data_IF_184713759899
#
_entry.id   IF_184713759899
#
_cell.length_a   1.000
_cell.length_b   1.000
_cell.length_c   1.000
_cell.angle_alpha   90.00
_cell.angle_beta   90.00
_cell.angle_gamma   90.00
#
_symmetry.space_group_name_H-M   'P 1'
#
loop_
_entity.id
_entity.type
_entity.pdbx_description
1 polymer ?
#
# COMPACT_ATOMS: atom_id res chain seq x y z
N UNK A 1 27.14 12.37 -49.63
CA UNK A 1 26.53 13.80 -48.32
C UNK A 1 25.50 14.19 -48.65
N UNK A 2 24.50 14.62 -47.37
CA UNK A 2 23.32 14.52 -47.28
C UNK A 2 23.52 15.86 -46.29
N UNK A 3 22.61 17.36 -46.39
CA UNK A 3 22.28 18.22 -46.01
C UNK A 3 21.31 18.10 -45.37
N UNK A 4 21.68 18.77 -43.73
CA UNK A 4 20.45 18.66 -42.94
C UNK A 4 19.01 19.84 -43.11
N UNK A 5 17.98 19.63 -43.36
CA UNK A 5 17.36 20.68 -43.74
C UNK A 5 16.64 21.58 -42.97
N UNK A 6 17.10 21.48 -41.53
CA UNK A 6 17.31 22.14 -40.21
C UNK A 6 18.10 23.04 -40.14
N UNK A 7 19.04 22.80 -39.80
CA UNK A 7 20.65 23.22 -39.20
C UNK A 7 21.57 23.10 -40.68
N UNK A 8 21.17 23.02 -42.20
CA UNK A 8 22.02 22.81 -42.82
C UNK A 8 23.80 22.27 -42.85
N UNK A 9 24.07 21.50 -41.19
CA UNK A 9 25.34 20.60 -41.58
C UNK A 9 25.39 19.30 -42.41
N UNK A 10 26.33 19.21 -42.67
CA UNK A 10 27.24 18.43 -43.71
C UNK A 10 26.84 16.74 -42.77
N UNK A 11 26.34 15.41 -43.38
CA UNK A 11 25.92 14.65 -42.78
C UNK A 11 26.59 13.48 -43.97
N UNK A 12 27.01 12.20 -43.09
CA UNK A 12 26.99 11.04 -43.88
C UNK A 12 25.52 10.45 -44.75
N UNK A 13 26.02 10.03 -45.55
CA UNK A 13 24.55 9.54 -46.41
C UNK A 13 23.64 8.59 -45.41
N UNK A 14 24.44 8.16 -44.82
CA UNK A 14 23.75 6.91 -44.16
C UNK A 14 23.16 7.13 -42.36
N UNK A 15 23.32 8.41 -42.17
CA UNK A 15 23.34 9.01 -41.05
C UNK A 15 21.74 9.32 -40.60
N UNK A 16 21.09 8.32 -39.56
CA UNK A 16 19.31 8.29 -39.46
C UNK A 16 18.96 9.45 -38.76
N UNK A 17 19.77 10.57 -38.19
CA UNK A 17 19.70 11.83 -37.51
C UNK A 17 20.84 12.73 -37.26
N UNK A 18 20.65 14.40 -37.36
CA UNK A 18 21.31 15.12 -37.24
C UNK A 18 22.18 15.65 -36.01
N UNK A 19 23.60 15.19 -36.03
CA UNK A 19 24.47 15.22 -34.68
C UNK A 19 24.75 16.59 -34.54
N UNK A 20 24.07 17.47 -35.05
CA UNK A 20 24.46 18.90 -34.48
C UNK A 20 22.71 19.47 -34.05
N UNK A 21 21.75 19.15 -34.76
CA UNK A 21 20.28 19.39 -34.32
C UNK A 21 19.83 18.59 -33.99
N UNK A 22 20.07 17.28 -33.82
CA UNK A 22 19.10 15.88 -33.46
C UNK A 22 17.43 15.98 -34.40
N UNK A 23 17.72 16.53 -35.61
CA UNK A 23 16.67 16.10 -36.47
C UNK A 23 17.19 14.67 -37.29
N UNK A 24 15.67 13.92 -37.13
CA UNK A 24 15.65 12.77 -37.51
C UNK A 24 15.58 12.63 -38.97
N UNK A 25 16.26 11.81 -39.99
CA UNK A 25 16.41 11.58 -41.40
C UNK A 25 15.38 9.86 -41.94
N UNK A 26 14.48 10.14 -42.35
CA UNK A 26 13.79 9.00 -42.67
C UNK A 26 12.85 8.36 -41.67
N UNK A 27 12.00 8.78 -43.12
CA UNK A 27 10.60 7.43 -42.66
C UNK A 27 10.67 6.41 -42.54
N UNK A 28 10.56 5.98 -41.51
CA UNK A 28 9.97 4.01 -40.68
C UNK A 28 8.73 4.06 -41.15
N UNK A 29 8.06 2.93 -41.76
CA UNK A 29 6.89 2.82 -41.70
C UNK A 29 5.99 2.71 -40.76
N UNK A 30 4.96 2.82 -40.33
CA UNK A 30 4.27 3.15 -38.98
C UNK A 30 4.06 1.46 -38.41
N UNK A 31 4.93 0.93 -37.67
CA UNK A 31 4.67 -0.05 -36.87
C UNK A 31 3.70 0.33 -35.65
N UNK A 32 2.67 0.21 -35.57
CA UNK A 32 2.18 0.25 -34.02
C UNK A 32 2.53 -0.61 -33.05
N UNK A 33 3.46 0.12 -32.34
CA UNK A 33 3.99 -0.69 -30.70
C UNK A 33 4.62 0.91 -31.05
N UNK A 34 3.59 1.91 -29.55
CA UNK A 34 4.58 2.59 -28.96
C UNK A 34 4.92 1.92 -27.89
N UNK A 35 6.15 1.84 -27.85
CA UNK A 35 7.39 1.71 -26.95
C UNK A 35 8.29 3.44 -26.14
N UNK A 36 7.68 3.97 -24.91
CA UNK A 36 8.04 5.07 -24.64
C UNK A 36 9.66 5.05 -24.94
N UNK A 37 10.12 6.32 -24.86
CA UNK A 37 11.38 6.64 -25.07
C UNK A 37 12.26 5.82 -23.93
N UNK A 38 13.06 4.90 -23.85
CA UNK A 38 14.22 4.26 -23.12
C UNK A 38 15.21 5.25 -22.92
N UNK A 39 14.97 6.12 -21.63
CA UNK A 39 16.08 6.94 -20.77
C UNK A 39 16.81 5.73 -20.08
N UNK A 40 17.95 6.47 -20.58
CA UNK A 40 19.40 5.48 -20.26
C UNK A 40 18.73 4.05 -19.36
N UNK A 41 19.22 2.50 -20.12
CA UNK A 41 19.49 1.43 -19.81
C UNK A 41 20.82 1.66 -18.44
N UNK A 42 20.40 2.01 -16.94
CA UNK A 42 21.16 0.99 -16.54
C UNK A 42 21.03 -0.06 -16.42
N UNK A 43 21.95 -0.93 -15.91
CA UNK A 43 21.31 -2.07 -16.52
C UNK A 43 21.15 -3.17 -15.35
N UNK A 44 19.78 -3.75 -15.22
CA UNK A 44 18.77 -3.98 -14.70
C UNK A 44 19.48 -4.61 -13.40
N UNK A 45 19.54 -3.87 -12.29
CA UNK A 45 19.52 -4.28 -10.87
C UNK A 45 18.72 -5.00 -11.01
N UNK A 46 19.08 -6.75 -10.38
CA UNK A 46 17.92 -7.61 -9.86
C UNK A 46 16.76 -6.91 -9.08
N UNK A 47 15.79 -6.48 -9.47
CA UNK A 47 14.31 -5.72 -8.74
C UNK A 47 14.50 -7.37 -7.81
N UNK A 48 14.24 -6.75 -6.35
CA UNK A 48 14.40 -7.70 -5.00
C UNK A 48 12.84 -7.61 -5.36
N UNK A 49 12.51 -8.99 -5.96
CA UNK A 49 10.77 -9.41 -6.14
C UNK A 49 10.31 -8.98 -4.67
N UNK A 50 9.54 -7.76 -4.45
CA UNK A 50 9.14 -7.59 -2.71
C UNK A 50 8.37 -8.38 -2.24
N UNK A 51 9.23 -9.04 -1.31
CA UNK A 51 9.20 -10.60 -0.56
C UNK A 51 7.57 -10.37 -0.27
N UNK A 52 7.33 -11.69 -1.05
CA UNK A 52 5.76 -12.19 -0.79
C UNK A 52 4.93 -12.26 0.66
N UNK A 53 4.34 -11.53 1.09
CA UNK A 53 4.01 -11.21 2.61
C UNK A 53 2.36 -11.58 2.35
N UNK A 54 2.65 -12.66 2.83
CA UNK A 54 0.97 -13.51 2.83
C UNK A 54 -0.09 -12.47 3.20
N UNK A 55 0.17 -11.74 4.29
CA UNK A 55 -0.71 -10.97 5.15
C UNK A 55 -0.83 -9.46 4.85
N UNK A 56 -0.40 -9.30 3.18
CA UNK A 56 -0.56 -8.57 3.15
C UNK A 56 -1.64 -7.98 1.36
N UNK A 57 -2.87 -7.71 2.29
CA UNK A 57 -3.63 -7.85 1.18
C UNK A 57 -3.80 -6.32 0.25
N UNK A 58 -2.99 -5.26 0.89
CA UNK A 58 -3.06 -3.80 -0.19
C UNK A 58 -3.20 -3.80 -1.72
N UNK A 59 -2.75 -4.79 -2.36
CA UNK A 59 -3.34 -5.18 -3.86
C UNK A 59 -4.30 -5.53 -4.07
N UNK A 60 -4.93 -6.21 -2.98
CA UNK A 60 -6.30 -6.79 -3.36
C UNK A 60 -7.43 -5.89 -3.45
N UNK A 61 -6.83 -4.25 -2.85
CA UNK A 61 -8.32 -3.01 -3.02
C UNK A 61 -7.82 -2.41 -3.79
N UNK A 62 -8.68 -1.63 -4.53
CA UNK A 62 -8.46 -0.22 -5.64
C UNK A 62 -8.11 0.82 -4.54
N UNK A 63 -6.80 1.30 -5.51
CA UNK A 63 -6.43 2.37 -4.86
C UNK A 63 -7.16 3.96 -4.78
N UNK A 64 -7.77 3.92 -5.23
CA UNK A 64 -9.04 4.94 -5.22
C UNK A 64 -9.93 4.68 -3.63
N UNK A 65 -10.39 3.11 -3.06
CA UNK A 65 -11.30 2.99 -2.75
C UNK A 65 -10.06 3.28 -1.37
N UNK A 66 -8.80 3.14 -0.93
CA UNK A 66 -8.13 3.38 -0.48
C UNK A 66 -8.09 4.97 0.21
N UNK A 67 -7.70 5.42 -1.28
CA UNK A 67 -7.53 7.04 -1.06
C UNK A 67 -8.93 7.46 0.00
N UNK A 68 -9.78 7.10 -0.51
CA UNK A 68 -11.32 7.66 -0.14
C UNK A 68 -11.40 7.66 1.16
N UNK A 69 -11.38 6.21 1.64
CA UNK A 69 -11.92 5.56 2.73
C UNK A 69 -10.85 5.87 4.01
N UNK A 70 -9.22 5.78 3.91
CA UNK A 70 -8.32 5.41 5.26
C UNK A 70 -8.33 6.32 5.86
N UNK A 71 -9.33 7.28 6.13
CA UNK A 71 -9.28 8.62 7.27
C UNK A 71 -10.70 7.25 8.10
N UNK A 72 -11.54 6.80 7.86
CA UNK A 72 -12.38 6.03 8.33
C UNK A 72 -11.87 4.53 9.06
N UNK A 73 -10.72 3.92 8.36
CA UNK A 73 -9.95 3.25 9.04
C UNK A 73 -9.26 3.67 10.24
N UNK A 74 -8.34 4.95 9.86
CA UNK A 74 -8.13 5.48 11.17
C UNK A 74 -8.56 5.02 12.01
N UNK A 75 -9.76 5.82 11.97
CA UNK A 75 -10.26 6.13 12.94
C UNK A 75 -11.13 5.24 14.08
N UNK A 76 -11.22 3.84 13.38
CA UNK A 76 -11.52 2.88 14.18
C UNK A 76 -10.56 2.08 14.98
N UNK A 77 -9.06 2.65 15.02
CA UNK A 77 -8.02 2.13 15.62
C UNK A 77 -7.85 3.54 16.84
N UNK A 78 -7.96 4.40 16.58
CA UNK A 78 -7.98 5.98 17.67
C UNK A 78 -9.33 5.77 18.47
N UNK A 79 -10.34 5.50 18.23
CA UNK A 79 -11.82 5.74 19.11
C UNK A 79 -12.39 4.71 19.60
N UNK A 80 -11.87 3.03 19.05
CA UNK A 80 -12.51 1.97 19.19
C UNK A 80 -13.67 1.83 19.19
N UNK A 81 -14.26 1.44 19.60
CA UNK A 81 -15.73 1.33 19.56
C UNK A 81 -16.89 2.32 18.80
N UNK A 82 -16.54 3.34 19.66
CA UNK A 82 -17.21 4.70 18.60
C UNK A 82 -16.52 4.56 17.04
N UNK A 83 -15.11 4.52 16.99
CA UNK A 83 -14.73 4.58 15.44
C UNK A 83 -15.19 3.51 14.47
N UNK A 84 -15.08 2.09 15.13
CA UNK A 84 -15.48 1.37 14.02
C UNK A 84 -17.22 1.32 13.98
N UNK A 85 -18.12 1.64 14.60
CA UNK A 85 -19.54 2.39 14.50
C UNK A 85 -19.37 3.38 13.10
N UNK A 86 -18.80 4.37 13.31
CA UNK A 86 -18.48 5.60 12.98
C UNK A 86 -18.50 5.32 10.95
N UNK A 87 -16.94 4.30 10.82
CA UNK A 87 -16.40 3.66 10.16
C UNK A 87 -17.74 2.96 9.25
N UNK A 88 -18.55 1.69 10.06
CA UNK A 88 -19.44 1.03 9.61
C UNK A 88 -20.87 2.06 8.76
N UNK A 89 -20.92 3.19 9.39
CA UNK A 89 -22.51 3.81 8.92
C UNK A 89 -22.05 4.70 7.79
N UNK A 90 -20.54 5.18 7.67
CA UNK A 90 -19.94 6.00 6.94
C UNK A 90 -19.37 5.40 5.69
N UNK A 91 -19.15 4.19 5.64
CA UNK A 91 -18.53 3.26 4.68
C UNK A 91 -18.65 2.01 4.60
N UNK A 92 -19.96 1.73 4.47
CA UNK A 92 -20.51 0.26 4.65
C UNK A 92 -20.11 -0.38 2.99
N UNK A 93 -19.64 0.41 1.75
CA UNK A 93 -19.81 -0.30 0.78
C UNK A 93 -18.09 -0.40 -0.04
N UNK A 94 -16.90 0.31 1.17
CA UNK A 94 -15.75 0.58 0.81
C UNK A 94 -15.11 -1.58 1.23
N UNK A 95 -14.90 -1.92 0.73
CA UNK A 95 -14.13 -3.60 1.19
C UNK A 95 -12.71 -3.01 1.83
N UNK A 96 -11.94 -1.76 1.97
CA UNK A 96 -10.83 -1.24 2.38
C UNK A 96 -11.04 -1.07 3.93
N UNK A 97 -12.15 -0.01 3.83
CA UNK A 97 -12.62 0.49 5.34
C UNK A 97 -13.62 -0.82 6.11
N UNK A 98 -14.26 -2.01 5.27
CA UNK A 98 -14.15 -3.00 6.19
C UNK A 98 -13.53 -4.12 6.41
N UNK A 99 -12.86 -4.25 5.59
CA UNK A 99 -11.53 -5.16 6.13
C UNK A 99 -10.75 -4.50 7.62
N UNK A 100 -10.71 -3.00 7.39
CA UNK A 100 -9.90 -2.64 8.87
C UNK A 100 -11.00 -2.47 10.25
N UNK A 101 -12.00 -2.08 9.65
CA UNK A 101 -13.13 -2.62 10.76
C UNK A 101 -13.15 -4.12 11.09
N UNK A 102 -13.28 -5.00 10.08
CA UNK A 102 -12.94 -6.28 11.08
C UNK A 102 -11.95 -6.53 11.70
N UNK A 103 -10.56 -6.17 11.63
CA UNK A 103 -9.75 -5.98 12.70
C UNK A 103 -9.48 -5.37 13.37
N UNK A 104 -9.86 -3.85 13.70
CA UNK A 104 -10.06 -3.51 14.51
C UNK A 104 -11.13 -4.35 15.62
N UNK A 105 -11.95 -4.76 15.08
CA UNK A 105 -13.48 -5.46 16.26
C UNK A 105 -12.51 -6.35 16.27
N UNK A 106 -11.64 -7.32 15.88
CA UNK A 106 -10.65 -8.64 16.96
C UNK A 106 -9.93 -8.00 17.66
N UNK A 107 -9.48 -6.88 17.62
CA UNK A 107 -8.53 -6.00 18.59
C UNK A 107 -9.30 -5.40 19.90
N UNK A 108 -10.58 -4.93 19.57
CA UNK A 108 -11.74 -4.88 20.81
C UNK A 108 -12.15 -5.83 21.74
N UNK A 109 -12.26 -6.89 20.68
CA UNK A 109 -12.66 -8.34 21.81
C UNK A 109 -11.25 -8.96 22.45
N UNK A 110 -10.59 -8.93 21.87
CA UNK A 110 -9.36 -9.27 22.51
C UNK A 110 -9.21 -8.41 23.46
N UNK A 111 -9.18 -6.84 23.52
CA UNK A 111 -8.90 -6.14 24.73
C UNK A 111 -10.39 -6.67 26.21
N UNK A 112 -11.38 -6.66 25.50
CA UNK A 112 -12.39 -6.68 26.32
C UNK A 112 -12.24 -8.32 27.24
N UNK A 113 -11.80 -9.30 26.50
CA UNK A 113 -11.52 -10.65 27.10
C UNK A 113 -10.24 -10.24 27.53
N UNK A 114 -9.01 -9.47 27.75
CA UNK A 114 -8.16 -9.41 28.52
C UNK A 114 -8.70 -9.01 30.12
N UNK A 115 -9.58 -8.06 30.25
CA UNK A 115 -10.41 -7.92 31.24
C UNK A 115 -10.87 -8.89 32.75
N UNK A 116 -10.65 -10.39 31.76
CA UNK A 116 -11.33 -11.58 32.51
C UNK A 116 -9.65 -11.90 33.09
N UNK A 117 -9.11 -11.83 33.28
CA UNK A 117 -7.38 -11.94 33.63
C UNK A 117 -7.80 -11.57 34.98
N UNK A 118 -7.58 -10.74 35.23
CA UNK A 118 -7.91 -9.63 36.50
C UNK A 118 -9.15 -10.52 37.34
N UNK A 119 -9.31 -11.43 37.48
CA UNK A 119 -10.33 -12.41 38.05
C UNK A 119 -9.54 -13.08 38.81
N UNK A 120 -8.33 -13.28 38.48
CA UNK A 120 -6.50 -14.04 39.04
C UNK A 120 -6.42 -12.92 39.94
N UNK A 121 -6.30 -13.34 41.31
CA UNK A 121 -5.51 -12.18 42.11
C UNK A 121 -3.74 -12.27 41.66
N UNK A 122 -3.12 -10.95 42.16
CA UNK A 122 -1.58 -11.09 41.75
C UNK A 122 -1.34 -11.27 40.51
N UNK A 123 -1.49 -12.47 39.76
CA UNK A 123 -1.02 -12.83 38.82
C UNK A 123 -1.75 -11.89 37.64
N UNK A 124 -3.07 -11.60 37.63
CA UNK A 124 -4.01 -10.60 36.74
C UNK A 124 -3.80 -9.33 36.52
N UNK A 125 -3.26 -8.68 38.15
CA UNK A 125 -2.92 -7.34 38.11
C UNK A 125 -1.19 -7.23 37.32
N UNK A 126 -0.41 -8.01 36.98
CA UNK A 126 0.41 -7.87 36.43
C UNK A 126 0.17 -8.22 35.15
N UNK A 127 -0.68 -9.22 34.83
CA UNK A 127 -0.90 -9.83 33.33
C UNK A 127 -1.00 -8.71 32.27
N UNK A 128 -2.42 -8.42 33.14
CA UNK A 128 -3.63 -7.39 32.15
C UNK A 128 -2.93 -6.21 31.99
N UNK A 129 -2.20 -5.04 32.26
CA UNK A 129 -1.32 -3.62 32.02
C UNK A 129 -0.32 -4.69 30.63
N UNK A 130 0.16 -5.74 30.69
CA UNK A 130 0.97 -6.06 30.06
C UNK A 130 0.48 -6.60 28.43
N UNK A 131 -0.82 -7.45 28.86
CA UNK A 131 -1.51 -7.23 27.43
C UNK A 131 -1.99 -6.14 26.36
N UNK A 132 -2.75 -5.22 27.62
CA UNK A 132 -3.44 -4.14 27.07
C UNK A 132 -2.25 -3.31 26.59
N UNK A 133 -0.84 -3.18 27.01
CA UNK A 133 0.55 -2.61 26.49
C UNK A 133 0.63 -3.10 24.93
N UNK A 134 0.56 -4.65 25.25
CA UNK A 134 0.61 -5.30 23.32
C UNK A 134 -0.14 -4.85 22.89
N UNK A 135 -1.65 -4.80 23.17
CA UNK A 135 -2.72 -4.24 22.38
C UNK A 135 -2.41 -2.74 21.83
N UNK A 136 -1.85 -1.81 22.68
CA UNK A 136 -1.78 -0.72 22.64
C UNK A 136 -0.66 -0.86 21.20
N UNK A 137 0.80 -1.53 21.30
CA UNK A 137 1.78 -1.11 20.34
C UNK A 137 0.70 -2.12 18.29
N UNK A 138 0.02 -2.62 18.88
CA UNK A 138 -0.65 -3.40 17.60
C UNK A 138 -1.77 -2.41 17.28
N UNK A 139 -2.69 -1.33 17.95
CA UNK A 139 -3.36 -0.28 17.58
C UNK A 139 -2.34 0.66 16.79
N UNK A 140 -1.49 0.99 17.34
CA UNK A 140 -0.13 2.21 17.17
C UNK A 140 -0.02 1.42 15.54
N UNK A 141 0.75 0.32 15.45
CA UNK A 141 1.39 -0.36 13.94
C UNK A 141 0.51 -0.43 12.90
N UNK A 142 -1.05 -0.83 13.40
CA UNK A 142 -1.77 -0.82 12.28
C UNK A 142 -2.21 0.56 11.69
N UNK A 143 -2.63 1.34 12.89
CA UNK A 143 -2.39 2.94 12.22
C UNK A 143 -1.59 3.57 11.29
N UNK A 144 -0.33 3.71 11.62
CA UNK A 144 0.75 3.76 10.61
C UNK A 144 1.08 2.86 9.82
N UNK A 145 0.07 1.65 9.44
CA UNK A 145 0.02 1.29 8.31
C UNK A 145 -0.84 1.55 6.94
N UNK A 146 -2.58 2.18 7.77
CA UNK A 146 -2.87 2.72 7.20
C UNK A 146 -2.87 4.26 6.92
N UNK A 147 -1.90 4.64 7.60
CA UNK A 147 -1.21 6.15 6.90
C UNK A 147 -0.59 5.93 5.89
N UNK A 148 0.06 4.86 5.42
CA UNK A 148 0.67 4.41 4.46
C UNK A 148 0.24 3.44 3.06
N UNK A 149 -1.33 3.84 3.25
CA UNK A 149 -2.77 3.20 2.64
C UNK A 149 -2.28 1.48 2.16
N UNK A 150 -1.51 1.30 3.52
CA UNK A 150 -1.24 -0.69 3.51
C UNK A 150 -2.46 -1.26 4.35
N UNK A 151 -3.46 -2.38 3.62
CA UNK A 151 -4.00 -3.54 4.03
C UNK A 151 -3.23 -4.60 4.48
N UNK A 152 -2.38 -4.26 5.84
CA UNK A 152 -1.68 -5.49 6.31
C UNK A 152 -2.78 -6.22 7.73
N UNK A 153 -2.70 -7.32 7.92
CA UNK A 153 -3.17 -8.03 9.16
C UNK A 153 -1.82 -8.19 9.76
N UNK A 154 -2.00 -7.28 11.31
CA UNK A 154 -1.73 -7.30 12.70
C UNK A 154 -1.40 -9.09 12.93
N UNK A 155 -0.01 -9.27 13.24
CA UNK A 155 0.74 -10.36 13.35
C UNK A 155 -0.15 -11.07 14.50
N UNK A 156 -0.63 -10.93 15.70
CA UNK A 156 -1.29 -11.18 16.63
C UNK A 156 -2.94 -11.44 16.54
N UNK A 157 -3.59 -10.70 15.23
CA UNK A 157 -5.10 -11.29 15.39
C UNK A 157 -5.31 -12.14 14.04
N UNK A 158 -4.21 -12.39 13.19
CA UNK A 158 -4.50 -13.39 12.08
C UNK A 158 -4.45 -14.89 12.88
N UNK A 159 -4.29 -15.39 14.07
CA UNK A 159 -4.69 -16.14 14.89
C UNK A 159 -6.19 -16.42 14.98
N UNK A 160 -6.86 -15.28 15.77
CA UNK A 160 -7.90 -15.07 15.36
C UNK A 160 -9.22 -15.29 14.49
N UNK A 161 -9.33 -16.92 14.24
CA UNK A 161 -9.86 -17.03 13.20
C UNK A 161 -11.65 -16.98 12.88
N UNK A 162 -12.47 -16.32 13.77
CA UNK A 162 -13.75 -15.98 14.28
C UNK A 162 -14.49 -15.39 13.38
N UNK A 163 -13.96 -13.99 12.43
CA UNK A 163 -14.50 -12.97 11.96
C UNK A 163 -13.72 -13.21 10.56
N UNK A 164 -13.65 -14.10 9.97
CA UNK A 164 -13.12 -14.60 8.39
C UNK A 164 -14.02 -13.68 7.23
#
# INVERSE_FOLDING_TARGET
MKTCPNCHAQLDDNAIFCTACGTQFGAVPPQQNAIPPQQNAVPPQPAFAPAYDPYDHTAEFDPKDISDNKVFAMICYLMGFIGIIVALLATNSSKYAMFHVRQALKIEVASILSIFVLIIPFLGWIAFPILQGIIWVIKIISFFQICSGKAKEPAIIRSFGFLR
#
